data_IF_752114056117
#
_entry.id   IF_752114056117
#
_cell.length_a   1.000
_cell.length_b   1.000
_cell.length_c   1.000
_cell.angle_alpha   90.00
_cell.angle_beta   90.00
_cell.angle_gamma   90.00
#
_symmetry.space_group_name_H-M   'P 1'
#
loop_
_entity.id
_entity.type
_entity.pdbx_description
1 polymer ?
#
# COMPACT_ATOMS: atom_id res chain seq x y z
N UNK A 1 -15.84 -41.45 20.08
CA UNK A 1 -14.29 -41.15 19.14
C UNK A 1 -14.70 -41.60 17.94
N UNK A 2 -15.13 -39.85 17.45
CA UNK A 2 -14.29 -39.64 16.39
C UNK A 2 -15.27 -38.90 15.27
N UNK A 3 -16.74 -38.43 15.89
CA UNK A 3 -17.37 -37.67 15.09
C UNK A 3 -17.42 -36.16 15.23
N UNK A 4 -15.55 -36.08 15.04
CA UNK A 4 -15.34 -34.59 14.66
C UNK A 4 -14.68 -33.90 13.43
N UNK A 5 -15.47 -33.45 13.03
CA UNK A 5 -14.96 -32.17 11.70
C UNK A 5 -14.84 -33.21 10.78
N UNK A 6 -15.33 -33.78 9.57
CA UNK A 6 -15.11 -33.84 8.39
C UNK A 6 -16.29 -32.83 7.40
N UNK A 7 -16.24 -31.90 7.83
CA UNK A 7 -17.20 -30.93 7.49
C UNK A 7 -16.55 -29.53 6.99
N UNK A 8 -15.69 -29.52 6.37
CA UNK A 8 -15.34 -28.26 5.32
C UNK A 8 -14.64 -28.81 3.93
N UNK A 9 -13.92 -29.48 3.87
CA UNK A 9 -12.68 -29.39 2.45
C UNK A 9 -13.05 -30.54 1.67
N UNK A 10 -13.88 -30.16 0.97
CA UNK A 10 -14.39 -30.65 -0.26
C UNK A 10 -13.17 -30.13 -1.02
N UNK A 11 -12.67 -29.28 -0.92
CA UNK A 11 -11.41 -28.87 -2.08
C UNK A 11 -10.05 -29.71 -2.77
N UNK A 12 -10.01 -30.54 -3.70
CA UNK A 12 -8.68 -30.55 -4.25
C UNK A 12 -7.29 -29.64 -4.14
N UNK A 13 -6.75 -30.23 -4.01
CA UNK A 13 -5.19 -29.30 -4.04
C UNK A 13 -5.36 -29.79 -6.05
N UNK A 14 -4.92 -28.31 -6.15
CA UNK A 14 -4.33 -28.26 -7.43
C UNK A 14 -2.78 -27.69 -7.81
N UNK A 15 -2.45 -26.91 -8.95
CA UNK A 15 -1.40 -26.50 -9.28
C UNK A 15 -0.94 -25.63 -8.33
N UNK A 16 0.45 -25.59 -8.00
CA UNK A 16 0.95 -24.19 -6.98
C UNK A 16 0.34 -24.08 -6.18
N UNK A 17 -0.45 -25.40 -5.62
CA UNK A 17 -1.23 -24.73 -4.24
C UNK A 17 -0.51 -26.05 -3.35
N UNK A 18 0.11 -25.80 -1.74
CA UNK A 18 -0.06 -26.68 -0.53
C UNK A 18 -1.31 -26.71 0.12
N UNK A 19 -0.88 -28.55 1.16
CA UNK A 19 -1.87 -28.55 2.30
C UNK A 19 -1.31 -28.63 3.84
N UNK A 20 -1.38 -28.35 4.71
CA UNK A 20 -0.92 -28.13 5.49
C UNK A 20 -1.31 -29.53 6.60
N UNK A 21 -0.65 -29.48 7.69
CA UNK A 21 -0.85 -31.05 8.34
C UNK A 21 -2.43 -30.84 8.90
N UNK A 22 -3.48 -29.63 9.28
CA UNK A 22 -4.50 -29.43 9.66
C UNK A 22 -5.42 -29.07 8.32
N UNK A 23 -4.86 -29.50 7.39
CA UNK A 23 -6.19 -29.34 5.74
C UNK A 23 -5.94 -27.83 5.48
N UNK A 24 -5.31 -27.02 6.26
CA UNK A 24 -5.40 -25.79 5.52
C UNK A 24 -4.47 -25.61 4.30
N UNK A 25 -4.79 -24.57 3.93
CA UNK A 25 -4.59 -24.44 2.18
C UNK A 25 -3.80 -23.50 1.75
N UNK A 26 -3.02 -23.43 1.34
CA UNK A 26 -1.37 -22.26 0.85
C UNK A 26 -1.28 -22.20 -0.24
N UNK A 27 -0.78 -20.98 -0.88
CA UNK A 27 -0.35 -21.03 -2.28
C UNK A 27 1.32 -21.02 -2.11
N UNK A 28 1.71 -21.88 -3.34
CA UNK A 28 3.13 -21.72 -3.67
C UNK A 28 3.92 -20.48 -4.26
N UNK A 29 2.80 -20.08 -4.79
CA UNK A 29 3.17 -18.90 -5.66
C UNK A 29 2.52 -17.68 -5.44
N UNK A 30 2.71 -16.36 -6.12
CA UNK A 30 1.64 -15.39 -6.08
C UNK A 30 1.01 -15.08 -7.30
N UNK A 31 -0.48 -14.54 -7.33
CA UNK A 31 -1.31 -14.95 -8.48
C UNK A 31 -2.42 -15.04 -8.35
N UNK A 32 -3.13 -15.29 -9.02
CA UNK A 32 -4.64 -14.85 -8.94
C UNK A 32 -5.52 -17.13 -8.66
N UNK A 33 -5.79 -16.75 -7.76
CA UNK A 33 -6.61 -18.07 -7.29
C UNK A 33 -7.92 -18.51 -8.14
N UNK A 34 -7.92 -19.52 -8.37
CA UNK A 34 -9.09 -20.26 -9.31
C UNK A 34 -9.19 -21.29 -9.10
N UNK A 35 -10.90 -21.94 -8.78
CA UNK A 35 -11.88 -22.66 -8.63
C UNK A 35 -12.19 -23.43 -9.77
N UNK A 36 -11.54 -24.82 -9.99
CA UNK A 36 -11.79 -25.34 -11.02
C UNK A 36 -12.80 -26.56 -10.48
N UNK A 37 -14.24 -26.84 -10.95
CA UNK A 37 -14.54 -28.23 -11.04
C UNK A 37 -13.85 -29.56 -10.68
N UNK A 38 -13.91 -30.42 -10.09
CA UNK A 38 -13.61 -31.67 -10.15
C UNK A 38 -14.21 -32.93 -9.83
N UNK A 39 -15.06 -32.98 -10.49
CA UNK A 39 -16.29 -34.32 -10.68
C UNK A 39 -17.22 -33.76 -10.08
N UNK A 40 -18.52 -34.31 -9.64
CA UNK A 40 -19.95 -33.79 -9.37
C UNK A 40 -20.09 -32.82 -8.33
N UNK A 41 -19.27 -33.27 -6.93
CA UNK A 41 -19.50 -32.60 -6.10
C UNK A 41 -17.88 -31.72 -4.85
N UNK A 42 -16.72 -31.92 -6.15
CA UNK A 42 -15.58 -31.59 -5.47
C UNK A 42 -15.05 -30.44 -6.15
N UNK A 43 -14.55 -29.71 -5.81
CA UNK A 43 -14.13 -28.36 -6.66
C UNK A 43 -12.19 -28.58 -5.86
N UNK A 44 -11.67 -28.06 -7.43
CA UNK A 44 -9.97 -28.24 -7.66
C UNK A 44 -9.44 -26.40 -7.13
N UNK A 45 -8.16 -26.76 -6.13
CA UNK A 45 -8.19 -24.84 -6.16
C UNK A 45 -6.44 -24.86 -6.95
N UNK A 46 -6.41 -23.74 -7.94
CA UNK A 46 -5.05 -23.81 -8.54
C UNK A 46 -4.53 -22.64 -8.28
N UNK A 47 -3.64 -22.33 -8.29
CA UNK A 47 -3.13 -20.76 -8.60
C UNK A 47 -2.35 -20.59 -10.08
N UNK A 48 -2.94 -19.62 -10.62
CA UNK A 48 -1.96 -19.11 -11.34
C UNK A 48 -1.05 -17.57 -11.27
N UNK A 49 -0.15 -17.50 -11.85
CA UNK A 49 0.66 -16.21 -12.06
C UNK A 49 -0.28 -15.06 -12.39
N UNK A 50 -0.19 -14.54 -11.99
CA UNK A 50 -0.90 -12.91 -12.48
C UNK A 50 0.09 -11.82 -12.94
N UNK A 51 -0.11 -11.78 -14.35
CA UNK A 51 0.50 -10.52 -15.02
C UNK A 51 0.09 -9.55 -14.86
N UNK A 52 0.81 -8.36 -13.97
CA UNK A 52 0.86 -7.02 -13.50
C UNK A 52 0.50 -6.20 -14.69
N UNK A 53 -0.97 -6.08 -15.31
CA UNK A 53 -1.25 -5.19 -16.14
C UNK A 53 -0.71 -3.77 -15.68
N UNK A 54 0.00 -3.20 -16.62
CA UNK A 54 -0.15 -1.80 -16.71
C UNK A 54 -1.01 -0.79 -16.08
N UNK A 55 -0.71 -0.17 -15.06
CA UNK A 55 -1.76 1.15 -14.66
C UNK A 55 -1.80 2.26 -16.07
N UNK A 56 -3.59 2.03 -15.98
CA UNK A 56 -3.97 3.60 -16.94
C UNK A 56 -3.55 4.83 -16.43
N UNK A 57 -2.85 5.92 -16.91
CA UNK A 57 -2.80 7.16 -16.29
C UNK A 57 -3.91 8.12 -16.37
N UNK A 58 -5.08 7.22 -16.95
CA UNK A 58 -5.93 8.74 -17.01
C UNK A 58 -7.28 8.14 -16.28
N UNK A 59 -7.11 7.24 -15.37
CA UNK A 59 -7.93 6.43 -14.24
C UNK A 59 -8.54 7.73 -13.40
N UNK A 60 -9.83 8.04 -12.76
CA UNK A 60 -9.96 8.56 -11.96
C UNK A 60 -9.22 8.68 -10.30
N UNK A 61 -8.95 7.49 -10.25
CA UNK A 61 -8.04 6.99 -9.35
C UNK A 61 -6.54 7.52 -9.12
N UNK A 62 -6.02 8.00 -10.77
CA UNK A 62 -4.61 7.53 -10.36
C UNK A 62 -4.86 9.82 -10.14
N UNK A 63 -5.98 11.00 -11.13
CA UNK A 63 -5.99 11.78 -10.83
C UNK A 63 -6.77 12.23 -9.20
N UNK A 64 -7.02 11.45 -8.69
CA UNK A 64 -7.72 11.34 -7.24
C UNK A 64 -6.16 12.01 -6.09
N UNK A 65 -4.79 10.65 -6.78
CA UNK A 65 -4.13 10.94 -5.67
C UNK A 65 -3.11 11.91 -6.39
N UNK A 66 -2.87 12.22 -7.44
CA UNK A 66 -1.95 13.66 -7.78
C UNK A 66 -2.69 14.61 -7.31
N UNK A 67 -4.57 14.88 -7.16
CA UNK A 67 -5.02 16.15 -6.42
C UNK A 67 -4.71 15.93 -5.14
N UNK A 68 -4.32 14.71 -4.38
CA UNK A 68 -3.84 14.71 -2.87
C UNK A 68 -2.93 15.42 -2.38
N UNK A 69 -2.10 14.76 -3.36
CA UNK A 69 -0.51 15.30 -3.15
C UNK A 69 -0.01 16.39 -3.82
N UNK A 70 -0.75 17.00 -4.79
CA UNK A 70 -0.16 18.59 -5.51
C UNK A 70 -0.93 19.32 -3.98
N UNK A 71 -2.28 18.93 -3.18
CA UNK A 71 -3.10 19.86 -2.14
C UNK A 71 -1.70 19.72 -0.63
N UNK A 72 -0.90 18.47 -0.42
CA UNK A 72 -0.29 18.67 0.38
C UNK A 72 0.93 19.11 0.22
N UNK A 73 1.27 19.27 -0.96
CA UNK A 73 2.80 20.01 -1.21
C UNK A 73 2.36 21.44 -1.36
N UNK A 74 0.95 21.99 -1.84
CA UNK A 74 0.26 23.30 -1.94
C UNK A 74 0.56 23.58 0.03
N UNK A 75 0.06 22.91 0.71
CA UNK A 75 -0.33 23.60 2.47
C UNK A 75 1.43 23.32 2.61
N UNK A 76 2.21 22.26 2.39
CA UNK A 76 3.29 22.55 2.69
C UNK A 76 4.28 23.83 2.66
N UNK A 77 4.40 23.99 1.07
CA UNK A 77 5.05 25.03 0.49
C UNK A 77 4.21 26.29 1.44
N UNK A 78 2.97 26.37 1.77
CA UNK A 78 2.53 27.47 2.37
C UNK A 78 2.39 27.77 3.66
N UNK A 79 2.79 26.75 4.52
CA UNK A 79 3.21 26.17 5.63
C UNK A 79 5.21 27.07 5.51
N UNK A 80 5.38 26.32 4.89
CA UNK A 80 7.25 26.98 4.98
C UNK A 80 7.05 28.04 4.44
N UNK A 81 6.74 29.14 3.72
CA UNK A 81 6.67 30.73 3.18
C UNK A 81 6.55 31.02 4.52
N UNK A 82 5.82 30.47 5.84
CA UNK A 82 5.02 31.39 6.99
C UNK A 82 6.13 31.19 8.10
N UNK A 83 6.65 30.67 7.75
CA UNK A 83 7.98 29.93 8.12
C UNK A 83 9.26 30.45 8.37
N UNK A 84 9.53 30.79 6.60
CA UNK A 84 10.28 31.96 6.17
C UNK A 84 10.53 32.99 6.66
N UNK A 85 9.12 33.70 6.19
CA UNK A 85 9.28 35.35 6.76
C UNK A 85 10.01 35.79 8.31
N UNK A 86 9.44 34.98 8.99
CA UNK A 86 9.93 35.45 11.19
C UNK A 86 11.79 35.46 10.94
N UNK A 87 12.30 34.30 9.85
CA UNK A 87 13.52 34.11 9.93
C UNK A 87 14.29 35.25 9.20
N UNK A 88 13.62 35.44 7.89
CA UNK A 88 14.46 36.68 7.01
C UNK A 88 13.76 38.08 7.86
N UNK A 89 12.98 38.51 8.13
CA UNK A 89 13.57 39.20 9.09
C UNK A 89 14.25 39.22 10.19
N UNK A 90 14.32 38.45 11.37
CA UNK A 90 15.14 38.21 12.07
C UNK A 90 17.09 38.29 11.47
N UNK A 91 16.95 37.59 9.87
CA UNK A 91 18.79 37.91 9.51
C UNK A 91 18.79 39.15 9.21
N UNK A 92 17.96 40.00 8.51
CA UNK A 92 18.02 41.49 8.29
C UNK A 92 17.87 42.08 9.46
N UNK A 93 18.23 42.27 10.91
CA UNK A 93 17.79 42.57 12.12
C UNK A 93 19.42 42.58 13.07
N UNK A 94 19.99 41.74 12.59
CA UNK A 94 21.70 41.81 13.20
C UNK A 94 22.82 42.39 12.24
N UNK A 95 22.81 43.71 12.80
CA UNK A 95 23.89 44.43 11.96
C UNK A 95 24.59 45.74 12.63
N UNK A 96 23.44 45.80 13.84
CA UNK A 96 23.41 47.79 14.08
C UNK A 96 24.13 47.89 15.88
N UNK A 97 24.70 47.15 16.30
CA UNK A 97 25.09 47.33 17.70
C UNK A 97 26.38 46.54 17.78
N UNK A 98 27.30 47.20 17.45
CA UNK A 98 28.56 47.28 18.35
C UNK A 98 29.09 48.67 18.77
N UNK A 99 28.47 48.59 19.96
CA UNK A 99 29.01 50.11 20.74
C UNK A 99 30.13 50.59 20.45
N UNK A 100 30.15 51.73 20.57
CA UNK A 100 31.55 52.69 21.09
C UNK A 100 30.57 54.26 21.79
N UNK A 101 30.06 53.82 23.38
CA UNK A 101 29.86 54.92 24.09
C UNK A 101 31.53 55.21 24.35
N UNK A 102 32.18 56.53 24.22
CA UNK A 102 33.43 56.76 24.58
C UNK A 102 33.54 58.23 23.82
N UNK A 103 33.13 59.04 25.02
CA UNK A 103 33.74 60.61 25.22
C UNK A 103 32.66 61.55 24.62
#
# INVERSE_FOLDING_TARGET
>A
MGLLLNLLIVTKNGKNVGIGKDHTIFSLIDGVVKFEKFGPDKKKISVYPREVQPANPDSYRARKIEYFRARRERKKAAQEWRDIQPQLILASVEDGAITNADC
#
